data_IF_241600687380
#
_entry.id   IF_241600687380
#
_cell.length_a   1.000
_cell.length_b   1.000
_cell.length_c   1.000
_cell.angle_alpha   90.00
_cell.angle_beta   90.00
_cell.angle_gamma   90.00
#
_symmetry.space_group_name_H-M   'P 1'
#
loop_
_entity.id
_entity.type
_entity.pdbx_description
1 polymer ?
#
# COMPACT_ATOMS: atom_id res chain seq x y z
N UNK A 1 10.50 -13.19 3.62
CA UNK A 1 10.10 -14.61 2.07
C UNK A 1 10.87 -13.97 1.40
N UNK A 2 11.35 -14.81 -0.22
CA UNK A 2 12.18 -15.09 -1.18
C UNK A 2 12.25 -13.25 -1.58
N UNK A 3 11.44 -12.64 -1.84
CA UNK A 3 11.10 -11.17 -2.56
C UNK A 3 10.88 -10.25 -1.34
N UNK A 4 11.43 -10.39 0.02
CA UNK A 4 11.55 -8.86 1.03
C UNK A 4 13.16 -8.34 0.82
N UNK A 5 13.71 -8.54 -0.04
CA UNK A 5 15.56 -8.48 0.43
C UNK A 5 15.86 -8.12 -0.81
N UNK A 6 15.03 -7.99 -2.16
CA UNK A 6 15.56 -8.30 -3.69
C UNK A 6 15.50 -7.01 -4.40
N UNK A 7 16.38 -5.96 -4.16
CA UNK A 7 16.39 -4.95 -5.38
C UNK A 7 16.00 -5.42 -6.67
N UNK A 8 15.54 -4.46 -7.50
CA UNK A 8 14.43 -4.48 -8.46
C UNK A 8 15.20 -3.20 -9.32
N UNK A 9 15.16 -4.06 -10.59
CA UNK A 9 16.12 -2.90 -11.64
C UNK A 9 15.30 -3.19 -13.19
N UNK A 10 15.15 -2.22 -13.68
CA UNK A 10 14.41 -2.53 -15.37
C UNK A 10 15.85 -2.12 -16.33
N UNK A 11 16.33 -3.04 -16.89
CA UNK A 11 17.84 -3.08 -17.61
C UNK A 11 17.18 -2.99 -19.38
N UNK A 12 16.88 -1.78 -20.14
CA UNK A 12 16.75 -1.61 -21.40
C UNK A 12 17.85 -2.33 -22.13
N UNK A 13 18.14 -3.10 -23.06
CA UNK A 13 18.80 -3.94 -23.83
C UNK A 13 18.40 -3.71 -25.26
N UNK A 14 19.60 -3.69 -26.26
CA UNK A 14 18.96 -3.74 -27.41
C UNK A 14 20.63 -5.19 -28.13
N UNK A 15 19.46 -6.23 -28.16
CA UNK A 15 20.09 -7.41 -28.75
C UNK A 15 19.66 -7.59 -30.17
N UNK A 16 20.87 -7.85 -31.03
CA UNK A 16 20.65 -8.36 -32.53
C UNK A 16 19.70 -8.98 -32.53
N UNK A 17 19.69 -9.56 -34.30
CA UNK A 17 18.65 -10.90 -34.33
C UNK A 17 19.01 -12.01 -34.78
N UNK A 18 20.74 -12.18 -34.18
CA UNK A 18 21.33 -13.43 -34.62
C UNK A 18 20.31 -14.01 -33.32
N UNK A 19 20.43 -15.60 -33.72
CA UNK A 19 19.98 -16.62 -32.45
C UNK A 19 20.78 -16.79 -31.55
N UNK A 20 20.14 -17.07 -30.53
CA UNK A 20 20.69 -17.69 -29.05
C UNK A 20 21.16 -16.22 -28.54
N UNK A 21 20.90 -14.93 -29.02
CA UNK A 21 21.26 -13.41 -28.61
C UNK A 21 20.99 -13.26 -26.96
N UNK A 22 19.43 -13.45 -27.00
CA UNK A 22 18.41 -13.49 -25.41
C UNK A 22 18.81 -14.33 -24.73
N UNK A 23 19.00 -15.75 -25.16
CA UNK A 23 19.36 -16.91 -24.46
C UNK A 23 20.52 -16.70 -23.49
N UNK A 24 21.70 -16.12 -24.45
CA UNK A 24 22.96 -16.40 -23.76
C UNK A 24 22.96 -15.04 -22.74
N UNK A 25 21.78 -13.79 -23.16
CA UNK A 25 21.76 -12.89 -22.43
C UNK A 25 21.18 -13.26 -20.32
N UNK A 26 20.18 -14.28 -20.99
CA UNK A 26 19.87 -15.05 -19.78
C UNK A 26 20.43 -15.62 -19.12
N UNK A 27 21.28 -16.26 -19.65
CA UNK A 27 22.39 -17.11 -18.62
C UNK A 27 23.24 -16.31 -18.31
N UNK A 28 23.32 -15.20 -18.79
CA UNK A 28 24.41 -14.26 -18.42
C UNK A 28 24.16 -13.49 -16.85
N UNK A 29 22.96 -13.02 -16.93
CA UNK A 29 21.99 -12.72 -15.87
C UNK A 29 22.01 -13.91 -14.57
N UNK A 30 22.08 -15.57 -15.06
CA UNK A 30 21.68 -16.18 -14.18
C UNK A 30 22.98 -16.55 -13.65
N UNK A 31 24.25 -16.53 -14.23
CA UNK A 31 26.05 -16.98 -14.19
C UNK A 31 26.08 -15.72 -12.74
N UNK A 32 25.48 -14.38 -12.76
CA UNK A 32 25.53 -13.65 -12.44
C UNK A 32 25.02 -13.54 -10.50
N UNK A 33 24.41 -14.71 -10.51
CA UNK A 33 23.50 -14.85 -9.29
C UNK A 33 22.29 -14.37 -9.47
N UNK A 34 21.73 -13.58 -10.78
CA UNK A 34 21.04 -12.91 -11.06
C UNK A 34 18.87 -13.65 -11.38
N UNK A 35 17.99 -12.97 -11.07
CA UNK A 35 16.60 -13.71 -10.85
C UNK A 35 16.45 -12.55 -12.70
N UNK A 36 15.38 -13.31 -13.19
CA UNK A 36 14.88 -12.53 -14.64
C UNK A 36 13.40 -12.32 -14.23
N UNK A 37 12.84 -11.19 -14.07
CA UNK A 37 11.24 -11.08 -14.02
C UNK A 37 10.83 -11.05 -15.49
N UNK A 38 9.90 -10.06 -15.51
CA UNK A 38 9.17 -9.25 -16.79
C UNK A 38 10.32 -9.49 -17.51
N UNK A 39 9.66 -9.61 -19.21
CA UNK A 39 10.65 -9.32 -20.55
C UNK A 39 9.74 -8.38 -21.08
N UNK A 40 9.71 -7.38 -21.29
CA UNK A 40 8.94 -6.60 -22.10
C UNK A 40 9.74 -6.47 -23.56
N UNK A 41 9.18 -6.43 -24.87
CA UNK A 41 9.43 -6.05 -26.05
C UNK A 41 8.87 -4.57 -26.01
N UNK A 42 10.23 -3.64 -26.51
CA UNK A 42 9.72 -2.37 -26.89
C UNK A 42 9.51 -2.24 -28.86
N UNK A 43 10.14 -2.73 -29.33
CA UNK A 43 10.64 -2.83 -30.56
C UNK A 43 11.21 -3.98 -31.30
N UNK A 44 10.96 -3.71 -32.49
CA UNK A 44 11.21 -4.77 -33.26
C UNK A 44 11.37 -4.44 -34.87
N UNK A 45 13.03 -4.79 -35.24
CA UNK A 45 13.65 -4.53 -36.84
C UNK A 45 14.01 -5.73 -37.06
N UNK A 46 14.52 -5.49 -38.64
CA UNK A 46 15.17 -6.45 -38.76
C UNK A 46 16.37 -6.59 -38.00
N UNK A 47 16.95 -5.87 -37.51
CA UNK A 47 18.53 -5.47 -37.12
C UNK A 47 18.63 -5.66 -35.75
N UNK A 48 17.43 -5.61 -34.75
CA UNK A 48 17.70 -5.38 -33.51
C UNK A 48 16.00 -5.54 -33.08
N UNK A 49 16.14 -6.16 -31.95
CA UNK A 49 15.06 -5.99 -31.01
C UNK A 49 15.48 -5.38 -29.45
N UNK A 50 14.40 -4.39 -29.16
CA UNK A 50 15.04 -3.94 -27.80
C UNK A 50 13.87 -3.98 -26.70
N UNK A 51 14.30 -4.38 -25.75
CA UNK A 51 13.96 -5.11 -24.52
C UNK A 51 14.26 -4.61 -23.20
N UNK A 52 13.03 -4.42 -22.28
CA UNK A 52 12.63 -4.29 -20.88
C UNK A 52 12.97 -5.25 -20.29
N UNK A 53 14.34 -5.48 -19.52
CA UNK A 53 13.95 -6.86 -19.18
C UNK A 53 14.61 -6.27 -17.26
N UNK A 54 13.59 -6.81 -16.54
CA UNK A 54 13.46 -6.64 -15.10
C UNK A 54 14.50 -7.34 -14.48
N UNK A 55 15.53 -7.46 -13.65
CA UNK A 55 16.02 -7.96 -12.81
C UNK A 55 15.90 -8.24 -11.27
N UNK A 56 16.17 -9.19 -10.84
CA UNK A 56 15.89 -9.45 -9.30
C UNK A 56 17.63 -9.22 -8.48
N UNK A 57 18.15 -8.34 -7.84
CA UNK A 57 19.05 -8.40 -7.16
C UNK A 57 19.19 -8.26 -5.54
N UNK A 58 20.58 -8.75 -4.91
CA UNK A 58 20.58 -8.22 -3.03
C UNK A 58 20.51 -7.22 -3.21
N UNK A 59 21.85 -6.38 -3.68
CA UNK A 59 22.16 -5.05 -3.19
C UNK A 59 22.88 -4.29 -4.88
N UNK A 60 22.81 -3.03 -4.63
CA UNK A 60 23.18 -2.00 -5.51
C UNK A 60 24.73 -2.90 -6.20
N UNK A 61 25.48 -3.46 -5.66
CA UNK A 61 27.14 -4.00 -6.31
C UNK A 61 26.09 -5.08 -6.63
N UNK A 62 25.22 -6.03 -6.87
CA UNK A 62 24.85 -6.96 -7.21
C UNK A 62 24.00 -6.63 -8.86
N UNK A 63 23.70 -5.47 -8.66
CA UNK A 63 22.86 -4.89 -10.07
C UNK A 63 24.35 -4.64 -10.46
N UNK A 64 25.22 -3.60 -10.27
CA UNK A 64 26.31 -3.46 -10.97
C UNK A 64 26.73 -4.65 -12.09
N UNK A 65 26.66 -6.13 -11.07
CA UNK A 65 27.26 -7.31 -11.48
C UNK A 65 26.97 -7.45 -12.77
N UNK A 66 24.74 -7.50 -12.00
CA UNK A 66 24.28 -8.09 -13.71
C UNK A 66 24.80 -7.62 -14.82
N UNK A 67 24.30 -6.11 -14.42
CA UNK A 67 24.62 -5.31 -15.56
C UNK A 67 25.61 -5.34 -16.75
N UNK A 68 26.95 -5.62 -15.58
CA UNK A 68 28.24 -5.62 -16.29
C UNK A 68 28.49 -6.96 -17.36
N UNK A 69 27.39 -8.18 -17.02
CA UNK A 69 27.12 -9.20 -17.50
C UNK A 69 26.62 -9.22 -18.85
N UNK A 70 25.60 -8.26 -18.80
CA UNK A 70 24.64 -7.91 -19.63
C UNK A 70 25.34 -7.36 -20.87
N UNK A 71 26.26 -6.38 -20.31
CA UNK A 71 27.27 -5.26 -21.12
C UNK A 71 27.94 -6.57 -22.12
N UNK A 72 28.38 -7.89 -21.24
CA UNK A 72 29.86 -8.82 -21.56
C UNK A 72 28.79 -9.55 -22.81
N UNK A 73 27.51 -9.54 -23.07
CA UNK A 73 26.92 -10.88 -23.76
C UNK A 73 27.49 -10.34 -25.19
N UNK A 74 27.95 -11.38 -26.24
CA UNK A 74 28.09 -10.61 -27.62
C UNK A 74 26.68 -10.22 -28.08
N UNK A 75 26.45 -9.37 -29.14
CA UNK A 75 25.25 -8.97 -29.89
C UNK A 75 24.17 -8.26 -28.92
N UNK A 76 24.40 -7.75 -27.62
CA UNK A 76 23.46 -7.03 -26.56
C UNK A 76 24.38 -6.01 -26.11
N UNK A 77 23.38 -4.89 -26.61
CA UNK A 77 23.69 -3.35 -25.62
C UNK A 77 22.88 -2.37 -24.51
N UNK A 78 23.49 -2.72 -23.56
CA UNK A 78 22.83 -1.81 -22.55
C UNK A 78 22.42 -0.50 -22.95
N UNK A 79 21.20 -0.01 -23.05
CA UNK A 79 21.15 1.33 -23.49
C UNK A 79 20.69 2.01 -22.30
N UNK A 80 19.74 1.57 -21.28
CA UNK A 80 19.74 1.95 -20.26
C UNK A 80 19.50 1.15 -18.74
N UNK A 81 19.30 1.61 -17.21
CA UNK A 81 19.22 1.23 -16.45
C UNK A 81 18.54 1.91 -15.31
N UNK A 82 16.92 1.33 -14.90
CA UNK A 82 15.87 2.28 -14.78
C UNK A 82 15.42 1.62 -12.84
N UNK A 83 15.27 2.89 -12.18
CA UNK A 83 14.76 1.99 -11.56
C UNK A 83 13.46 2.51 -11.01
N UNK A 84 12.36 1.91 -11.59
CA UNK A 84 11.20 1.46 -11.96
C UNK A 84 10.82 1.74 -10.38
N UNK A 85 11.26 1.43 -9.41
CA UNK A 85 9.88 1.93 -8.06
C UNK A 85 10.41 3.10 -8.01
N UNK A 86 11.33 3.89 -8.28
CA UNK A 86 11.86 5.34 -7.72
C UNK A 86 11.09 6.36 -8.43
N UNK A 87 10.93 5.59 -9.96
CA UNK A 87 9.89 6.62 -11.53
C UNK A 87 8.98 6.14 -11.14
N UNK A 88 8.10 4.93 -10.57
CA UNK A 88 6.71 4.67 -9.93
C UNK A 88 5.94 6.31 -9.11
N UNK A 89 6.86 6.43 -8.06
CA UNK A 89 6.96 7.18 -6.98
C UNK A 89 7.35 9.03 -7.88
N UNK A 90 7.54 8.76 -8.75
CA UNK A 90 8.03 10.69 -8.99
C UNK A 90 6.63 11.35 -8.91
N UNK A 91 6.24 12.24 -7.89
CA UNK A 91 4.79 13.20 -7.80
C UNK A 91 4.37 12.38 -7.39
N UNK A 92 4.05 11.33 -6.92
CA UNK A 92 3.30 10.39 -5.66
C UNK A 92 2.68 9.54 -6.72
N UNK A 93 1.78 8.57 -5.70
CA UNK A 93 0.97 7.35 -6.68
C UNK A 93 -0.50 7.77 -6.37
N UNK A 94 -0.77 8.99 -6.08
CA UNK A 94 -2.08 9.74 -6.00
C UNK A 94 -2.33 10.72 -6.50
N UNK A 95 -3.62 11.11 -6.73
CA UNK A 95 -4.14 12.65 -7.35
C UNK A 95 -5.08 13.04 -6.74
N UNK A 96 -5.62 14.11 -6.24
CA UNK A 96 -6.89 14.83 -6.44
C UNK A 96 -7.64 15.51 -7.85
N UNK A 97 -8.90 14.46 -8.17
CA UNK A 97 -9.18 14.91 -9.51
C UNK A 97 -10.57 15.22 -9.27
N UNK A 98 -11.09 16.64 -9.95
CA UNK A 98 -12.64 16.42 -10.48
C UNK A 98 -13.01 15.49 -10.85
N UNK A 99 -14.43 15.32 -9.89
CA UNK A 99 -15.32 14.21 -10.61
C UNK A 99 -15.96 15.00 -12.10
N UNK A 100 -16.35 15.82 -12.18
CA UNK A 100 -16.49 16.41 -13.70
C UNK A 100 -15.99 17.53 -14.20
N UNK A 101 -15.89 17.62 -15.63
CA UNK A 101 -14.95 19.05 -16.24
C UNK A 101 -15.82 20.05 -16.10
N UNK A 102 -15.28 21.22 -16.00
CA UNK A 102 -15.45 22.49 -15.79
C UNK A 102 -15.36 23.26 -17.42
N UNK A 103 -16.39 22.90 -17.83
CA UNK A 103 -16.16 23.29 -19.61
C UNK A 103 -17.00 24.36 -19.93
N UNK A 104 -17.54 25.00 -19.02
CA UNK A 104 -18.62 26.03 -19.11
C UNK A 104 -18.78 27.11 -17.71
N UNK A 105 -18.72 28.48 -18.04
CA UNK A 105 -19.72 29.15 -17.17
C UNK A 105 -20.90 28.72 -16.16
N UNK A 106 -22.06 28.06 -16.93
CA UNK A 106 -22.90 27.38 -16.61
C UNK A 106 -22.43 26.43 -15.84
N UNK A 107 -21.52 25.48 -16.01
CA UNK A 107 -21.11 24.32 -15.23
C UNK A 107 -20.52 25.04 -13.95
N UNK A 108 -19.36 26.08 -14.11
CA UNK A 108 -18.53 26.91 -12.91
C UNK A 108 -19.43 27.06 -11.78
N UNK A 109 -21.30 28.28 -12.54
CA UNK A 109 -22.05 28.80 -11.41
C UNK A 109 -22.14 27.66 -10.89
N UNK A 110 -22.64 26.49 -11.07
CA UNK A 110 -23.52 25.45 -10.39
C UNK A 110 -22.22 24.46 -9.59
N UNK A 111 -21.02 24.29 -9.36
CA UNK A 111 -20.05 23.90 -9.16
C UNK A 111 -19.42 24.54 -7.79
N UNK A 112 -19.74 26.00 -8.16
CA UNK A 112 -19.02 26.89 -7.63
C UNK A 112 -20.12 28.20 -7.14
N UNK A 113 -20.06 29.16 -6.60
CA UNK A 113 -20.96 30.29 -6.44
C UNK A 113 -21.53 30.64 -7.99
N UNK A 114 -22.98 30.99 -8.10
CA UNK A 114 -23.75 31.38 -6.56
C UNK A 114 -24.33 29.72 -6.42
N UNK A 115 -24.18 28.93 -7.48
CA UNK A 115 -24.85 27.90 -6.79
C UNK A 115 -24.56 26.85 -5.80
N UNK A 116 -23.16 26.93 -5.38
CA UNK A 116 -22.66 25.86 -4.18
C UNK A 116 -23.56 26.47 -3.24
N UNK A 117 -24.04 28.29 -2.90
CA UNK A 117 -24.57 28.07 -1.47
C UNK A 117 -25.73 27.48 -1.00
N UNK A 118 -26.59 26.86 -1.98
CA UNK A 118 -27.36 26.13 -1.90
C UNK A 118 -27.99 24.57 -1.36
N UNK A 119 -26.33 24.03 -1.86
CA UNK A 119 -26.03 22.76 -0.99
C UNK A 119 -25.75 23.47 0.20
N UNK A 120 -25.03 24.23 0.68
CA UNK A 120 -24.11 24.96 1.91
C UNK A 120 -25.46 25.28 2.77
N UNK A 121 -26.50 25.67 2.25
CA UNK A 121 -27.73 26.35 3.09
C UNK A 121 -27.97 24.67 3.16
N UNK A 122 -28.87 23.60 2.66
CA UNK A 122 -28.98 22.56 2.98
C UNK A 122 -28.42 21.60 3.84
N UNK A 123 -26.93 21.58 3.92
CA UNK A 123 -26.16 21.04 4.68
C UNK A 123 -26.20 21.21 6.17
N UNK A 124 -26.59 23.31 6.10
CA UNK A 124 -26.52 23.67 7.50
C UNK A 124 -27.62 23.37 8.20
N UNK A 125 -29.22 23.22 7.77
CA UNK A 125 -30.44 23.07 8.07
C UNK A 125 -30.77 21.51 8.40
N UNK A 126 -29.92 20.55 8.24
CA UNK A 126 -29.80 18.80 7.74
C UNK A 126 -28.58 18.65 7.53
N UNK A 127 -26.99 18.41 8.83
CA UNK A 127 -26.02 17.89 8.59
C UNK A 127 -25.96 16.50 8.32
N UNK A 128 -26.74 15.87 8.20
CA UNK A 128 -27.08 14.33 7.52
C UNK A 128 -27.08 14.44 5.67
N UNK A 129 -27.34 16.24 5.26
CA UNK A 129 -27.12 15.53 4.32
C UNK A 129 -25.63 15.82 3.67
N UNK A 130 -24.82 16.26 4.41
CA UNK A 130 -23.52 16.12 3.42
C UNK A 130 -23.22 14.88 3.25
N UNK A 131 -23.65 13.74 4.21
CA UNK A 131 -23.09 12.49 3.06
C UNK A 131 -23.46 12.13 1.77
N UNK A 132 -24.84 12.85 1.45
CA UNK A 132 -25.32 12.88 0.01
C UNK A 132 -24.88 13.62 -1.08
N UNK A 133 -24.46 15.28 -0.19
CA UNK A 133 -24.08 16.04 -1.12
C UNK A 133 -22.32 16.40 -1.04
N UNK A 134 -21.56 15.70 -0.07
CA UNK A 134 -20.23 15.67 -0.93
C UNK A 134 -19.25 14.52 -0.83
N UNK A 135 -18.29 14.51 -1.18
CA UNK A 135 -17.20 13.48 -0.64
C UNK A 135 -17.13 12.87 -0.09
N UNK A 136 -17.59 13.02 1.50
CA UNK A 136 -17.36 12.25 2.98
C UNK A 136 -17.87 11.35 2.91
N UNK A 137 -18.81 10.26 2.46
CA UNK A 137 -19.38 9.40 2.34
C UNK A 137 -18.33 8.21 1.60
N UNK A 138 -17.13 8.89 0.75
CA UNK A 138 -16.40 8.28 0.10
C UNK A 138 -14.74 8.24 0.31
N UNK A 139 -14.89 9.12 1.42
CA UNK A 139 -13.63 9.29 1.80
C UNK A 139 -12.85 8.82 3.25
N UNK A 140 -11.99 8.02 3.39
CA UNK A 140 -11.17 7.32 4.46
C UNK A 140 -10.09 8.01 4.84
N UNK A 141 -10.05 8.62 6.10
CA UNK A 141 -8.14 9.07 6.33
C UNK A 141 -7.49 7.85 6.66
N UNK A 142 -6.00 8.01 6.21
CA UNK A 142 -5.22 7.16 6.70
C UNK A 142 -4.12 7.64 7.42
N UNK A 143 -4.04 7.90 8.59
CA UNK A 143 -3.44 8.24 9.64
C UNK A 143 -2.26 7.52 10.27
N UNK A 144 -1.43 8.59 10.32
CA UNK A 144 0.03 7.38 10.81
C UNK A 144 0.81 8.91 11.21
N UNK A 145 1.72 8.09 12.20
CA UNK A 145 2.80 9.05 12.76
C UNK A 145 4.25 8.57 11.98
N UNK A 146 4.09 7.61 11.38
CA UNK A 146 5.45 6.79 10.86
C UNK A 146 6.45 6.06 12.08
N UNK A 147 5.82 5.90 13.18
CA UNK A 147 6.66 5.18 14.38
C UNK A 147 6.57 3.75 13.79
N UNK A 148 6.02 2.68 13.24
CA UNK A 148 5.92 1.50 12.69
C UNK A 148 5.84 1.40 11.37
N UNK A 149 6.62 1.62 10.48
CA UNK A 149 6.69 1.47 8.94
C UNK A 149 7.53 0.19 8.60
N UNK A 150 6.06 -0.51 8.25
CA UNK A 150 6.72 -1.87 8.17
C UNK A 150 7.66 -2.46 8.67
N UNK A 151 8.55 -3.08 8.46
CA UNK A 151 9.61 -3.92 8.78
C UNK A 151 11.04 -2.96 9.20
N UNK A 152 10.82 -1.51 8.84
CA UNK A 152 11.29 -0.39 9.26
C UNK A 152 11.56 0.36 10.25
N UNK A 153 10.74 0.36 11.48
CA UNK A 153 10.44 0.78 12.64
C UNK A 153 9.79 2.49 12.35
N UNK A 154 10.40 3.11 13.48
CA UNK A 154 10.59 4.64 13.19
C UNK A 154 11.17 5.32 11.96
N UNK A 155 10.37 5.65 11.30
CA UNK A 155 11.44 6.32 10.24
C UNK A 155 10.71 7.55 9.80
N UNK A 156 9.92 7.92 10.83
CA UNK A 156 8.95 9.43 10.93
C UNK A 156 8.09 9.35 9.79
N UNK A 157 7.28 10.45 10.07
CA UNK A 157 5.69 10.62 9.24
C UNK A 157 6.13 10.41 7.69
N UNK A 158 7.24 11.85 7.23
CA UNK A 158 7.43 11.79 6.07
C UNK A 158 7.82 10.45 5.13
N UNK A 159 8.74 9.00 5.18
CA UNK A 159 9.36 8.44 5.12
C UNK A 159 8.20 7.17 5.19
N UNK A 160 6.89 7.61 5.71
CA UNK A 160 6.37 6.25 5.60
C UNK A 160 5.16 7.29 4.40
N UNK A 161 4.90 8.09 4.10
CA UNK A 161 3.90 8.66 3.18
C UNK A 161 4.08 7.73 1.64
N UNK A 162 5.10 7.04 1.44
CA UNK A 162 5.17 6.30 -0.08
C UNK A 162 4.27 4.98 0.39
N UNK A 163 4.12 4.57 1.91
CA UNK A 163 3.16 3.28 2.28
C UNK A 163 1.68 3.39 2.33
N UNK A 164 1.71 5.27 2.80
CA UNK A 164 0.16 5.69 3.26
C UNK A 164 -0.56 6.21 1.77
N UNK A 165 0.20 6.30 0.83
CA UNK A 165 -0.39 6.51 -0.71
C UNK A 165 -0.45 5.38 -1.89
N UNK A 166 0.20 4.29 -1.33
CA UNK A 166 0.07 3.06 -1.80
C UNK A 166 -1.15 2.03 -0.96
N UNK A 167 -1.23 2.36 0.44
CA UNK A 167 -2.94 2.11 0.84
C UNK A 167 -3.91 2.86 0.11
N UNK A 168 -3.97 4.13 0.18
CA UNK A 168 -5.15 4.92 -0.89
C UNK A 168 -4.91 4.64 -2.11
N UNK A 169 -4.41 4.34 -2.82
CA UNK A 169 -3.96 3.39 -4.28
C UNK A 169 -4.71 2.07 -4.05
N UNK A 170 -4.30 1.38 -3.57
CA UNK A 170 -5.10 -0.27 -3.04
C UNK A 170 -6.65 0.48 -2.64
N UNK A 171 -7.00 1.33 -2.27
CA UNK A 171 -8.47 1.54 -2.17
C UNK A 171 -9.05 2.00 -2.98
N UNK A 172 -8.61 2.94 -3.69
CA UNK A 172 -9.47 3.65 -4.73
C UNK A 172 -9.80 2.06 -5.98
N UNK A 173 -8.41 1.51 -5.94
CA UNK A 173 -8.25 0.30 -7.61
C UNK A 173 -9.35 -0.81 -6.60
N UNK A 174 -9.12 -1.19 -5.53
CA UNK A 174 -9.83 -2.55 -5.44
C UNK A 174 -11.52 -2.48 -4.99
N UNK A 175 -12.04 -1.12 -4.02
CA UNK A 175 -13.10 -0.63 -3.12
C UNK A 175 -13.57 0.61 -3.93
N UNK A 176 -13.28 1.38 -5.07
CA UNK A 176 -13.52 2.75 -5.45
C UNK A 176 -13.99 3.94 -4.58
N UNK A 177 -12.87 3.19 -2.97
CA UNK A 177 -12.86 4.60 -1.85
C UNK A 177 -11.78 5.34 -1.98
N UNK A 178 -11.79 6.49 -1.93
CA UNK A 178 -10.64 7.78 -1.71
C UNK A 178 -10.22 7.32 -0.24
N UNK A 179 -8.86 6.99 -0.22
CA UNK A 179 -7.83 7.14 0.97
C UNK A 179 -7.47 8.29 0.55
N UNK A 180 -7.17 8.94 1.78
CA UNK A 180 -6.27 10.33 2.32
C UNK A 180 -5.21 10.30 3.11
N UNK A 181 -3.87 10.22 2.61
CA UNK A 181 -3.32 10.18 3.69
C UNK A 181 -3.47 11.30 4.93
N UNK A 182 -3.12 11.47 6.37
CA UNK A 182 -2.90 12.36 6.73
C UNK A 182 -1.49 11.86 8.11
N UNK A 183 -0.06 12.33 7.91
CA UNK A 183 0.81 12.77 8.21
C UNK A 183 0.94 13.42 9.36
N UNK A 184 1.32 12.64 10.96
CA UNK A 184 1.05 13.58 11.87
C UNK A 184 2.43 13.29 12.54
N UNK A 185 2.78 14.79 12.68
CA UNK A 185 4.45 15.43 13.42
C UNK A 185 4.40 15.08 14.88
N UNK A 186 3.65 14.25 15.32
CA UNK A 186 3.87 14.16 17.03
C UNK A 186 3.73 12.84 17.44
N UNK A 187 4.49 12.33 18.51
CA UNK A 187 4.56 10.83 18.92
C UNK A 187 3.53 10.72 20.25
N UNK A 188 3.16 12.06 20.53
CA UNK A 188 1.70 12.15 21.68
C UNK A 188 0.78 11.41 21.33
N UNK A 189 0.04 10.15 22.12
CA UNK A 189 -1.48 9.99 21.81
C UNK A 189 -2.32 10.77 21.89
N UNK A 190 -2.15 11.57 23.04
CA UNK A 190 -3.46 12.86 22.82
C UNK A 190 -3.53 13.79 22.04
N UNK A 191 -2.72 14.28 21.75
CA UNK A 191 -2.23 14.94 20.26
C UNK A 191 -2.46 14.09 19.35
N UNK A 192 -2.53 13.57 18.83
CA UNK A 192 -2.74 12.12 17.47
C UNK A 192 -4.65 12.10 17.70
N UNK A 193 -4.74 11.74 18.50
CA UNK A 193 -6.30 11.74 19.40
C UNK A 193 -7.15 12.81 18.86
N UNK A 194 -6.60 14.04 19.48
CA UNK A 194 -7.60 15.44 18.90
C UNK A 194 -7.24 15.73 17.70
N UNK A 195 -6.36 15.31 16.76
CA UNK A 195 -6.07 16.09 15.70
C UNK A 195 -6.77 15.29 15.05
N UNK A 196 -7.10 13.60 15.28
CA UNK A 196 -7.93 13.12 14.29
C UNK A 196 -9.54 13.21 14.77
N UNK A 197 -9.71 13.58 15.92
CA UNK A 197 -11.14 14.13 16.02
C UNK A 197 -11.23 15.27 15.25
N UNK A 198 -10.38 16.70 15.28
CA UNK A 198 -10.65 17.82 14.39
C UNK A 198 -11.06 17.65 12.96
N UNK A 199 -10.85 16.77 12.63
CA UNK A 199 -10.28 16.56 10.84
C UNK A 199 -12.16 15.24 10.94
N UNK A 200 -12.23 14.56 11.52
CA UNK A 200 -13.25 13.50 11.36
C UNK A 200 -14.46 13.90 10.03
N UNK A 201 -14.98 15.28 10.84
CA UNK A 201 -16.39 15.60 9.70
C UNK A 201 -16.15 15.52 8.69
N UNK A 202 -14.33 15.14 7.86
CA UNK A 202 -14.15 15.38 6.00
C UNK A 202 -14.12 13.97 6.46
N UNK A 203 -14.15 12.56 6.68
CA UNK A 203 -14.26 11.12 6.56
C UNK A 203 -15.39 10.37 7.04
N UNK A 204 -15.96 9.29 6.35
CA UNK A 204 -16.69 8.35 6.72
C UNK A 204 -16.09 7.22 7.50
N UNK A 205 -14.82 7.29 7.65
CA UNK A 205 -13.94 5.92 8.77
C UNK A 205 -12.49 6.60 9.18
N UNK A 206 -11.81 6.48 9.41
CA UNK A 206 -10.52 6.61 10.02
C UNK A 206 -9.91 5.41 9.57
N UNK A 207 -8.62 5.07 9.55
CA UNK A 207 -7.65 3.94 9.00
C UNK A 207 -6.37 4.63 9.69
N UNK A 208 -6.52 3.67 10.90
CA UNK A 208 -4.62 3.91 11.46
C UNK A 208 -4.04 2.89 11.14
N UNK A 209 -2.79 3.66 10.83
CA UNK A 209 -1.89 2.87 10.02
C UNK A 209 -0.53 2.89 10.41
N UNK A 210 0.48 2.15 10.91
CA UNK A 210 1.98 1.97 10.97
C UNK A 210 2.52 3.13 12.63
N UNK A 211 1.20 2.81 13.59
CA UNK A 211 1.76 2.90 14.51
C UNK A 211 2.23 2.36 15.49
N UNK A 212 3.35 2.65 15.98
CA UNK A 212 3.60 1.89 17.39
C UNK A 212 2.97 1.43 18.75
N UNK A 213 2.83 0.53 18.77
CA UNK A 213 2.73 -0.18 20.07
C UNK A 213 3.39 0.23 21.16
N UNK A 214 2.84 0.13 22.35
CA UNK A 214 1.51 -0.12 22.98
C UNK A 214 0.52 1.46 22.86
N UNK A 215 1.27 2.46 22.27
CA UNK A 215 0.45 3.74 21.87
C UNK A 215 -0.97 3.24 20.62
N UNK A 216 -0.81 2.73 19.81
CA UNK A 216 -1.49 2.21 18.95
C UNK A 216 -3.20 2.44 19.40
N UNK A 217 -3.20 0.92 20.75
CA UNK A 217 -4.26 0.26 21.14
C UNK A 217 -4.97 1.37 21.88
N UNK A 218 -4.47 2.35 22.26
CA UNK A 218 -4.96 3.67 23.30
C UNK A 218 -5.60 4.48 22.30
N UNK A 219 -4.60 4.82 20.99
CA UNK A 219 -5.11 5.83 20.23
C UNK A 219 -6.72 5.21 19.50
N UNK A 220 -6.62 4.08 19.34
CA UNK A 220 -7.72 3.21 18.52
C UNK A 220 -8.65 2.96 19.62
N UNK A 221 -9.06 2.65 21.12
CA UNK A 221 -10.37 2.58 21.88
C UNK A 221 -10.59 3.97 22.63
N UNK A 222 -9.68 4.89 22.35
CA UNK A 222 -9.75 6.29 22.66
C UNK A 222 -10.82 6.86 21.26
N UNK A 223 -10.38 6.98 20.07
CA UNK A 223 -11.01 7.22 19.07
C UNK A 223 -12.36 6.39 18.38
N UNK A 224 -12.17 5.02 19.00
CA UNK A 224 -13.60 4.19 18.57
C UNK A 224 -14.74 4.52 19.77
N UNK A 225 -14.04 5.06 20.91
CA UNK A 225 -15.33 5.83 21.68
C UNK A 225 -15.74 7.36 21.68
N UNK A 226 -14.84 8.10 20.89
CA UNK A 226 -15.00 9.33 20.91
C UNK A 226 -15.86 9.96 19.62
N UNK A 227 -16.06 9.15 18.40
CA UNK A 227 -15.86 9.13 17.26
C UNK A 227 -17.33 8.63 16.66
N UNK A 228 -18.26 9.26 15.91
CA UNK A 228 -19.60 8.65 15.24
C UNK A 228 -19.22 8.01 14.01
N UNK A 229 -18.07 7.68 13.45
CA UNK A 229 -17.52 6.97 12.60
C UNK A 229 -16.73 5.86 12.91
N UNK A 230 -16.44 5.18 12.17
CA UNK A 230 -15.86 3.45 11.73
C UNK A 230 -14.17 4.09 12.14
N UNK A 231 -13.36 3.49 13.20
CA UNK A 231 -12.15 3.63 13.21
C UNK A 231 -11.33 2.12 13.42
N UNK A 232 -10.86 2.19 12.46
CA UNK A 232 -9.93 0.47 12.69
C UNK A 232 -8.33 0.99 12.21
N UNK A 233 -7.28 0.02 13.35
CA UNK A 233 -6.11 0.08 12.87
C UNK A 233 -5.86 -1.07 12.11
N UNK A 234 -5.65 -1.31 10.77
CA UNK A 234 -5.14 -2.56 9.58
C UNK A 234 -3.92 -3.41 10.12
N UNK A 235 -3.33 -2.39 10.91
CA UNK A 235 -1.98 -3.49 11.14
C UNK A 235 -2.55 -4.53 12.40
N UNK A 236 -3.68 -4.25 13.25
CA UNK A 236 -4.10 -4.85 14.22
C UNK A 236 -4.92 -6.20 13.45
N UNK A 237 -6.40 -5.15 13.31
CA UNK A 237 -7.61 -5.84 12.52
C UNK A 237 -7.74 -6.56 11.12
N UNK A 238 -6.83 -5.98 10.29
CA UNK A 238 -6.58 -6.51 8.99
C UNK A 238 -5.80 -7.78 8.89
N UNK A 239 -4.99 -7.78 9.89
CA UNK A 239 -3.98 -8.70 9.67
C UNK A 239 -4.83 -10.01 9.88
N UNK A 240 -5.39 -9.83 11.85
CA UNK A 240 -6.26 -10.72 12.43
C UNK A 240 -7.26 -10.99 11.76
N UNK A 241 -8.13 -10.95 10.42
CA UNK A 241 -8.72 -11.07 9.81
C UNK A 241 -8.35 -12.38 8.85
N UNK A 242 -7.32 -11.47 8.13
CA UNK A 242 -6.80 -12.97 6.76
C UNK A 242 -5.74 -13.59 7.72
N UNK A 243 -5.15 -13.38 8.67
CA UNK A 243 -5.24 -14.58 9.04
C UNK A 243 -5.97 -16.00 9.80
N UNK A 244 -6.92 -15.20 10.11
CA UNK A 244 -7.96 -16.02 10.69
C UNK A 244 -9.07 -16.76 9.74
N UNK A 245 -9.10 -16.08 8.24
CA UNK A 245 -9.48 -16.47 7.14
C UNK A 245 -8.49 -17.43 6.41
N UNK A 246 -6.87 -17.01 6.71
CA UNK A 246 -6.27 -17.99 5.95
C UNK A 246 -6.45 -19.58 6.89
N UNK A 247 -6.49 -19.40 8.38
CA UNK A 247 -6.46 -20.56 8.90
C UNK A 247 -7.81 -21.29 9.19
N UNK A 248 -9.10 -20.87 8.42
CA UNK A 248 -10.29 -21.66 8.44
C UNK A 248 -10.34 -22.18 7.23
N UNK A 249 -9.65 -21.82 6.30
CA UNK A 249 -9.45 -22.23 4.78
C UNK A 249 -8.46 -23.71 5.37
N UNK A 250 -7.38 -23.49 5.97
CA UNK A 250 -6.79 -24.47 6.14
C UNK A 250 -7.09 -25.17 6.99
N UNK A 251 -7.49 -25.61 8.42
CA UNK A 251 -8.56 -26.52 9.02
C UNK A 251 -9.37 -27.22 8.21
N UNK A 252 -10.13 -26.34 7.16
CA UNK A 252 -11.49 -27.23 6.48
C UNK A 252 -10.47 -28.18 5.48
N UNK A 253 -9.36 -27.62 4.51
CA UNK A 253 -8.68 -28.39 3.55
C UNK A 253 -8.15 -29.97 4.54
N UNK A 254 -7.43 -29.58 5.60
CA UNK A 254 -7.30 -30.78 6.45
C UNK A 254 -8.04 -31.38 7.18
N UNK A 255 -9.52 -31.08 6.92
CA UNK A 255 -10.45 -31.87 7.96
C UNK A 255 -9.86 -31.80 9.68
N UNK A 256 -9.18 -31.00 10.02
CA UNK A 256 -8.96 -30.44 11.66
C UNK A 256 -10.31 -29.11 11.73
N UNK A 257 -10.76 -29.81 13.13
CA UNK A 257 -11.89 -29.11 14.22
C UNK A 257 -10.86 -28.20 14.70
N UNK A 258 -10.79 -26.77 14.03
CA UNK A 258 -10.02 -25.28 15.15
C UNK A 258 -11.03 -25.42 16.85
N UNK A 259 -11.99 -25.85 16.97
CA UNK A 259 -12.60 -25.93 18.12
C UNK A 259 -11.43 -27.09 19.57
N UNK A 260 -11.06 -28.35 18.70
CA UNK A 260 -10.16 -29.10 19.44
C UNK A 260 -8.41 -28.94 19.26
N UNK A 261 -8.19 -27.66 18.41
CA UNK A 261 -7.14 -27.54 18.09
C UNK A 261 -6.34 -26.70 19.02
N UNK A 262 -5.21 -26.99 19.30
CA UNK A 262 -3.93 -26.29 20.09
C UNK A 262 -3.44 -25.45 19.06
N UNK A 263 -3.55 -23.88 19.62
CA UNK A 263 -2.89 -22.66 18.53
C UNK A 263 -1.80 -22.26 19.50
N UNK A 264 -0.71 -22.24 19.09
CA UNK A 264 0.58 -21.26 19.36
C UNK A 264 0.94 -20.13 18.54
N UNK A 265 1.13 -19.21 19.22
CA UNK A 265 1.51 -17.80 18.72
C UNK A 265 2.90 -17.32 18.87
N UNK A 266 3.81 -17.02 17.99
CA UNK A 266 5.06 -16.48 18.44
C UNK A 266 4.84 -14.57 17.81
N UNK A 267 5.17 -13.90 18.92
CA UNK A 267 5.05 -12.43 18.71
C UNK A 267 3.20 -11.97 19.42
N UNK A 268 3.62 -10.78 20.03
CA UNK A 268 2.33 -10.06 20.85
C UNK A 268 2.45 -8.82 20.53
N UNK A 269 3.17 -8.90 19.56
CA UNK A 269 3.06 -7.37 18.98
C UNK A 269 1.29 -6.38 18.51
N UNK A 270 1.40 -5.52 17.68
CA UNK A 270 0.10 -5.04 18.04
C UNK A 270 -1.18 -6.37 16.86
N UNK A 271 -0.22 -6.52 15.84
CA UNK A 271 -1.01 -7.60 14.55
C UNK A 271 -0.65 -8.87 15.54
N UNK A 272 0.01 -9.80 16.37
CA UNK A 272 -0.21 -10.67 17.04
C UNK A 272 -1.45 -10.45 18.32
N UNK A 273 -1.19 -9.56 19.05
CA UNK A 273 -2.73 -9.60 20.29
C UNK A 273 -3.75 -9.49 19.39
N UNK A 274 -4.08 -8.67 18.34
CA UNK A 274 -5.70 -9.13 17.37
C UNK A 274 -5.73 -10.18 16.99
N UNK A 275 -4.71 -10.86 16.45
CA UNK A 275 -4.64 -12.37 15.94
C UNK A 275 -5.22 -13.06 16.84
N UNK A 276 -4.85 -13.46 18.45
CA UNK A 276 -4.52 -13.69 19.67
C UNK A 276 -6.20 -14.00 19.86
N UNK A 277 -6.79 -12.38 19.51
CA UNK A 277 -8.30 -12.38 20.37
C UNK A 277 -8.73 -12.23 19.80
N UNK A 278 -8.69 -12.85 18.04
CA UNK A 278 -9.94 -13.16 17.52
C UNK A 278 -10.08 -14.97 17.48
N UNK A 279 -8.70 -15.22 17.28
CA UNK A 279 -8.50 -17.06 17.37
C UNK A 279 -9.31 -17.35 18.73
N UNK A 280 -9.37 -16.61 19.95
CA UNK A 280 -9.57 -16.87 21.34
C UNK A 280 -11.05 -16.66 21.29
N UNK A 281 -11.89 -15.88 20.27
CA UNK A 281 -13.16 -15.52 20.27
C UNK A 281 -13.79 -16.79 19.40
N UNK A 282 -13.44 -16.77 18.53
CA UNK A 282 -13.71 -17.98 17.44
C UNK A 282 -13.44 -19.87 17.82
N UNK A 283 -12.87 -19.88 18.70
CA UNK A 283 -12.11 -21.40 19.11
C UNK A 283 -13.18 -21.42 20.46
N UNK A 284 -13.13 -20.04 21.54
CA UNK A 284 -13.40 -20.44 22.83
C UNK A 284 -11.89 -21.25 23.70
N UNK A 285 -11.09 -21.49 23.33
CA UNK A 285 -9.87 -21.80 23.77
C UNK A 285 -8.60 -20.69 23.38
N UNK A 286 -7.77 -20.81 24.77
CA UNK A 286 -6.91 -20.09 25.17
C UNK A 286 -6.03 -19.88 23.59
N UNK A 287 -5.21 -19.00 23.01
CA UNK A 287 -4.09 -19.23 22.33
C UNK A 287 -2.95 -19.58 23.31
N UNK A 288 -1.66 -20.39 22.85
CA UNK A 288 -0.64 -20.61 23.83
C UNK A 288 0.47 -19.63 23.11
N UNK A 289 1.34 -18.70 23.82
CA UNK A 289 2.20 -18.36 23.59
C UNK A 289 4.03 -18.49 24.34
#
# INVERSE_FOLDING_TARGET
MAWERKLMRTVRVRNSQARGVLAQLLTAISEADGNVGGIEMLTETSQHVVRDITVYAEDEAHVEKMVEAMRANPGTKVLQVRDEVLELHQKGKIAIRSRYPIDSLATLQRVYTPGVAQVCRKIAADPSMAWTYTSISHMVAIVTDGTAVLGLGDIGPLAGMPVMEGKAMLMETLVGLSGVPILLNTRDPEEIIAAVKAISPTFAAIQLEDISAPRCFEIEEKLQAALDIPVLHDDQHGTAVVCTAALLVAARETGRDLGQSLIGQIGLGAAGNAIGKMMMRLTGNPVLG
#
